data_IF_671958246549
#
_entry.id   IF_671958246549
#
_cell.length_a   1.000
_cell.length_b   1.000
_cell.length_c   1.000
_cell.angle_alpha   90.00
_cell.angle_beta   90.00
_cell.angle_gamma   90.00
#
_symmetry.space_group_name_H-M   'P 1'
#
loop_
_entity.id
_entity.type
_entity.pdbx_description
1 polymer ?
#
# COMPACT_ATOMS: atom_id res chain seq x y z
N UNK A 1 28.57 -142.99 -76.00
CA UNK A 1 29.49 -141.87 -76.26
C UNK A 1 29.11 -140.56 -74.79
N UNK A 2 29.91 -139.52 -75.09
CA UNK A 2 29.81 -138.56 -74.33
C UNK A 2 30.21 -136.92 -75.39
N UNK A 3 29.92 -135.88 -74.61
CA UNK A 3 29.92 -134.80 -75.69
C UNK A 3 31.44 -134.55 -75.32
N UNK A 4 31.91 -133.64 -76.16
CA UNK A 4 33.39 -132.53 -76.12
C UNK A 4 33.74 -131.97 -74.72
N UNK A 5 32.42 -131.00 -74.34
CA UNK A 5 32.17 -130.43 -72.83
C UNK A 5 32.14 -131.40 -71.83
N UNK A 6 31.58 -132.39 -72.03
CA UNK A 6 31.83 -133.32 -70.68
C UNK A 6 32.70 -133.50 -70.79
N UNK A 7 33.30 -134.42 -71.52
CA UNK A 7 35.09 -135.13 -71.37
C UNK A 7 35.99 -133.59 -70.73
N UNK A 8 35.66 -132.39 -71.14
CA UNK A 8 36.68 -131.80 -70.35
C UNK A 8 36.22 -131.39 -69.08
N UNK A 9 35.02 -131.27 -68.98
CA UNK A 9 34.77 -130.44 -67.46
C UNK A 9 34.67 -131.85 -66.47
N UNK A 10 34.52 -133.08 -67.07
CA UNK A 10 34.70 -134.22 -66.23
C UNK A 10 35.58 -135.32 -66.81
N UNK A 11 36.83 -134.99 -66.48
CA UNK A 11 37.85 -135.66 -67.01
C UNK A 11 37.97 -137.67 -66.37
N UNK A 12 37.68 -137.53 -65.25
CA UNK A 12 37.96 -138.95 -64.41
C UNK A 12 36.63 -139.55 -64.65
N UNK A 13 35.53 -139.66 -65.47
CA UNK A 13 34.64 -139.83 -65.57
C UNK A 13 34.44 -140.68 -66.95
N UNK A 14 35.57 -139.87 -67.95
CA UNK A 14 35.98 -140.42 -69.21
C UNK A 14 36.92 -141.49 -69.02
N UNK A 15 38.00 -141.51 -68.32
CA UNK A 15 38.95 -142.25 -67.77
C UNK A 15 38.41 -143.80 -67.26
N UNK A 16 37.02 -143.33 -66.49
CA UNK A 16 36.51 -145.10 -66.11
C UNK A 16 36.13 -145.52 -67.19
N UNK A 17 35.03 -144.82 -67.90
CA UNK A 17 34.65 -145.09 -69.11
C UNK A 17 35.83 -145.93 -70.27
N UNK A 18 36.93 -145.01 -70.37
CA UNK A 18 38.06 -146.04 -71.53
C UNK A 18 38.41 -147.28 -70.64
N UNK A 19 38.57 -147.31 -69.55
CA UNK A 19 39.58 -148.10 -68.69
C UNK A 19 38.28 -149.58 -69.06
N UNK A 20 37.03 -149.45 -68.76
CA UNK A 20 36.06 -150.54 -68.60
C UNK A 20 35.53 -151.46 -70.01
N UNK A 21 35.77 -150.51 -71.08
CA UNK A 21 35.67 -150.72 -72.42
C UNK A 21 37.12 -151.63 -72.88
N UNK A 22 37.83 -150.89 -72.62
CA UNK A 22 39.23 -151.65 -73.70
C UNK A 22 39.79 -152.80 -72.87
N UNK A 23 39.71 -152.58 -71.54
CA UNK A 23 40.00 -153.99 -70.49
C UNK A 23 38.95 -154.78 -71.14
N UNK A 24 37.95 -154.87 -71.29
CA UNK A 24 37.46 -155.79 -71.85
C UNK A 24 37.25 -156.41 -73.10
N UNK A 25 38.16 -155.67 -74.20
CA UNK A 25 38.86 -156.16 -75.77
C UNK A 25 40.23 -156.71 -75.46
N UNK A 26 41.05 -156.38 -74.53
CA UNK A 26 42.40 -156.90 -74.23
C UNK A 26 42.26 -158.32 -73.35
N UNK A 27 41.70 -158.46 -72.57
CA UNK A 27 40.84 -159.78 -72.22
C UNK A 27 40.83 -160.44 -73.31
N UNK A 28 39.86 -160.17 -74.46
CA UNK A 28 39.93 -161.61 -75.86
C UNK A 28 40.82 -162.11 -75.89
N UNK A 29 42.18 -160.92 -75.73
CA UNK A 29 43.53 -161.82 -76.63
C UNK A 29 44.62 -161.84 -75.37
N UNK A 30 44.14 -162.62 -73.67
CA UNK A 30 44.87 -162.77 -73.09
C UNK A 30 45.49 -161.63 -71.86
N UNK A 31 44.98 -160.18 -72.68
CA UNK A 31 45.96 -158.69 -72.01
C UNK A 31 45.44 -158.45 -71.25
N UNK A 32 46.03 -157.70 -70.18
CA UNK A 32 45.43 -157.40 -69.17
C UNK A 32 45.71 -155.77 -69.07
N UNK A 33 44.71 -155.01 -69.11
CA UNK A 33 45.16 -153.36 -68.70
C UNK A 33 45.34 -152.74 -66.99
N UNK A 34 46.87 -152.27 -67.10
CA UNK A 34 47.13 -152.05 -65.82
C UNK A 34 46.53 -150.30 -65.60
N UNK A 35 47.11 -149.62 -66.22
CA UNK A 35 46.42 -148.18 -66.18
C UNK A 35 46.39 -147.51 -67.56
N UNK A 36 45.58 -146.40 -67.63
CA UNK A 36 45.12 -145.45 -68.44
C UNK A 36 45.28 -144.14 -68.06
N UNK A 37 46.36 -143.40 -68.63
CA UNK A 37 46.38 -141.86 -68.45
C UNK A 37 46.57 -141.35 -70.01
N UNK A 38 45.32 -139.78 -69.21
CA UNK A 38 45.20 -139.01 -70.32
C UNK A 38 46.48 -138.11 -70.24
N UNK A 39 47.10 -137.68 -71.23
CA UNK A 39 48.43 -136.85 -71.98
C UNK A 39 47.85 -135.74 -72.33
N UNK A 40 47.31 -135.87 -73.63
CA UNK A 40 46.12 -134.45 -73.85
C UNK A 40 44.72 -134.77 -74.53
N UNK A 41 44.46 -133.72 -74.80
CA UNK A 41 43.15 -134.04 -75.16
C UNK A 41 43.02 -132.36 -76.84
N UNK A 42 43.13 -132.86 -77.35
CA UNK A 42 43.18 -131.85 -79.09
C UNK A 42 42.28 -132.53 -79.62
N UNK A 43 41.53 -131.14 -80.50
CA UNK A 43 40.45 -131.48 -81.44
C UNK A 43 41.03 -130.81 -82.91
N UNK A 44 40.77 -131.26 -83.71
CA UNK A 44 41.08 -130.71 -84.93
C UNK A 44 40.45 -129.30 -85.73
N UNK A 45 39.26 -128.91 -85.11
CA UNK A 45 38.65 -127.56 -84.81
C UNK A 45 38.51 -126.88 -84.26
N UNK A 46 39.72 -126.43 -83.33
CA UNK A 46 39.66 -125.26 -82.71
C UNK A 46 38.39 -124.91 -81.47
N UNK A 47 37.42 -125.85 -81.58
CA UNK A 47 36.28 -126.24 -80.44
C UNK A 47 36.54 -125.62 -78.96
N UNK A 48 37.36 -126.65 -78.30
CA UNK A 48 37.59 -126.48 -77.06
C UNK A 48 38.63 -125.26 -76.47
N UNK A 49 39.29 -124.67 -77.41
CA UNK A 49 40.32 -123.16 -77.35
C UNK A 49 39.13 -122.49 -77.71
N UNK A 50 38.26 -122.32 -78.26
CA UNK A 50 36.92 -121.46 -78.37
C UNK A 50 35.98 -121.63 -77.03
N UNK A 51 35.76 -122.91 -76.63
CA UNK A 51 35.08 -122.56 -75.26
C UNK A 51 35.53 -122.16 -74.09
N UNK A 52 36.86 -122.42 -73.99
CA UNK A 52 37.57 -121.53 -72.85
C UNK A 52 37.98 -120.04 -73.06
N UNK A 53 37.89 -119.33 -74.29
CA UNK A 53 37.77 -118.30 -74.91
C UNK A 53 36.60 -117.64 -74.36
N UNK A 54 35.30 -118.01 -74.64
CA UNK A 54 34.32 -117.76 -74.49
C UNK A 54 34.05 -117.72 -72.80
N UNK A 55 34.32 -118.70 -72.07
CA UNK A 55 34.32 -118.72 -70.80
C UNK A 55 34.86 -118.10 -69.87
N UNK A 56 35.89 -117.49 -70.51
CA UNK A 56 37.40 -116.65 -69.92
C UNK A 56 36.71 -115.19 -70.27
N UNK A 57 35.88 -114.55 -71.21
CA UNK A 57 35.24 -113.78 -71.46
C UNK A 57 34.22 -113.65 -70.73
N UNK A 58 33.22 -114.35 -70.14
CA UNK A 58 32.51 -114.63 -69.70
C UNK A 58 32.11 -113.95 -68.08
N UNK A 59 33.54 -115.18 -67.38
CA UNK A 59 34.28 -114.42 -66.23
C UNK A 59 34.38 -113.50 -66.11
N UNK A 60 35.35 -113.04 -67.19
CA UNK A 60 35.82 -110.87 -67.26
C UNK A 60 34.71 -110.11 -67.50
N UNK A 61 33.45 -110.24 -68.14
CA UNK A 61 32.34 -109.51 -68.11
C UNK A 61 31.42 -109.49 -66.95
N UNK A 62 31.25 -110.50 -65.96
CA UNK A 62 30.50 -111.16 -65.02
C UNK A 62 31.27 -110.17 -64.05
N UNK A 63 32.70 -110.50 -64.04
CA UNK A 63 33.55 -109.32 -62.88
C UNK A 63 33.31 -107.88 -62.81
N UNK A 64 33.08 -107.60 -64.80
CA UNK A 64 32.87 -106.39 -64.70
C UNK A 64 31.63 -105.86 -64.12
N UNK A 65 30.93 -106.46 -64.31
CA UNK A 65 29.00 -106.18 -63.39
C UNK A 65 29.09 -106.29 -62.51
N UNK A 66 29.97 -106.99 -62.17
CA UNK A 66 29.99 -106.75 -60.68
C UNK A 66 30.70 -105.91 -60.01
N UNK A 67 31.69 -105.70 -60.32
CA UNK A 67 32.31 -104.29 -59.93
C UNK A 67 31.69 -102.81 -60.05
N UNK A 68 31.42 -102.75 -61.59
CA UNK A 68 30.08 -101.59 -61.53
C UNK A 68 29.11 -101.61 -61.07
N UNK A 69 28.47 -102.62 -60.00
CA UNK A 69 27.10 -102.65 -59.60
C UNK A 69 27.55 -102.39 -58.07
N UNK A 70 28.78 -102.71 -57.77
CA UNK A 70 29.33 -102.28 -56.59
C UNK A 70 29.91 -100.37 -56.46
N UNK A 71 30.11 -100.02 -57.43
CA UNK A 71 30.71 -99.18 -57.86
C UNK A 71 29.44 -98.22 -57.52
N UNK A 72 28.33 -98.20 -58.77
CA UNK A 72 26.66 -97.86 -58.66
C UNK A 72 26.52 -97.64 -57.18
N UNK A 73 26.42 -99.08 -56.08
CA UNK A 73 25.59 -99.43 -54.79
C UNK A 73 26.57 -98.19 -53.96
N UNK A 74 27.59 -98.08 -53.69
CA UNK A 74 28.50 -97.26 -53.26
C UNK A 74 28.54 -95.67 -53.42
N UNK A 75 28.66 -95.89 -54.78
CA UNK A 75 28.14 -94.12 -54.87
C UNK A 75 26.64 -93.59 -54.48
N UNK A 76 25.56 -94.54 -54.99
CA UNK A 76 24.25 -94.31 -54.33
C UNK A 76 24.46 -93.83 -53.01
N UNK A 77 24.58 -95.46 -51.65
CA UNK A 77 24.97 -95.07 -50.51
C UNK A 77 25.86 -93.44 -49.78
N UNK A 78 26.74 -93.41 -50.54
CA UNK A 78 27.32 -91.62 -50.76
C UNK A 78 26.53 -90.71 -50.89
N UNK A 79 26.10 -90.84 -52.03
CA UNK A 79 25.26 -89.76 -52.23
C UNK A 79 24.33 -89.95 -51.45
N UNK A 80 23.61 -90.55 -50.69
CA UNK A 80 22.14 -90.44 -49.54
C UNK A 80 22.60 -89.78 -48.28
N UNK A 81 23.76 -90.66 -47.92
CA UNK A 81 24.31 -90.26 -46.66
C UNK A 81 25.10 -88.77 -46.58
N UNK A 82 25.41 -88.13 -47.86
CA UNK A 82 25.78 -86.94 -48.42
C UNK A 82 24.61 -86.34 -48.06
N UNK A 83 23.61 -86.36 -48.47
CA UNK A 83 22.13 -85.66 -48.77
C UNK A 83 21.68 -85.76 -47.40
N UNK A 84 21.68 -86.58 -46.34
CA UNK A 84 20.91 -86.89 -44.80
C UNK A 84 21.95 -86.32 -44.05
N UNK A 85 22.75 -86.12 -44.47
CA UNK A 85 24.24 -85.08 -43.97
C UNK A 85 23.83 -83.53 -44.16
N UNK A 86 23.47 -83.14 -45.18
CA UNK A 86 22.98 -81.78 -45.55
C UNK A 86 21.84 -81.65 -45.06
N UNK A 87 20.76 -82.21 -45.21
CA UNK A 87 19.45 -81.96 -44.64
C UNK A 87 19.75 -81.51 -43.09
N UNK A 88 19.91 -82.33 -42.39
CA UNK A 88 20.05 -82.63 -41.16
C UNK A 88 20.82 -81.48 -40.51
N UNK A 89 22.06 -80.98 -41.13
CA UNK A 89 23.01 -79.96 -41.14
C UNK A 89 22.27 -78.68 -40.95
N UNK A 90 21.21 -78.87 -42.51
CA UNK A 90 20.87 -77.07 -42.45
C UNK A 90 19.66 -77.38 -41.76
N UNK A 91 18.64 -78.40 -41.00
CA UNK A 91 17.63 -78.27 -39.92
C UNK A 91 18.09 -77.89 -38.82
N UNK A 92 19.51 -78.23 -38.44
CA UNK A 92 19.96 -77.92 -37.00
C UNK A 92 20.41 -76.11 -37.46
N UNK A 93 20.74 -75.71 -37.97
CA UNK A 93 21.46 -74.60 -38.29
C UNK A 93 20.19 -73.48 -38.58
N UNK A 94 19.33 -74.05 -38.96
CA UNK A 94 17.31 -73.21 -38.84
C UNK A 94 16.73 -73.47 -37.29
N UNK A 95 17.04 -74.56 -36.86
CA UNK A 95 16.50 -74.38 -35.52
C UNK A 95 17.59 -73.27 -34.31
N UNK A 96 18.71 -73.67 -34.50
CA UNK A 96 19.58 -72.67 -33.59
C UNK A 96 19.50 -70.78 -34.22
N UNK A 97 19.30 -71.05 -35.87
CA UNK A 97 18.76 -69.23 -35.77
C UNK A 97 17.53 -69.12 -35.21
N UNK A 98 16.27 -69.88 -35.03
CA UNK A 98 15.51 -69.46 -34.62
C UNK A 98 14.87 -69.57 -33.31
N UNK A 99 16.04 -70.55 -32.45
CA UNK A 99 16.21 -70.44 -31.24
C UNK A 99 17.01 -68.76 -30.68
N UNK A 100 18.09 -68.73 -31.48
CA UNK A 100 18.81 -67.02 -31.31
C UNK A 100 17.79 -65.78 -31.27
N UNK A 101 16.95 -65.95 -32.16
CA UNK A 101 16.34 -64.82 -32.31
C UNK A 101 14.85 -64.76 -31.25
N UNK A 102 14.64 -65.54 -31.22
CA UNK A 102 13.41 -66.01 -30.08
C UNK A 102 13.93 -65.52 -28.47
N UNK A 103 15.48 -65.83 -28.13
CA UNK A 103 16.02 -65.50 -26.80
C UNK A 103 16.59 -63.97 -27.24
N UNK A 104 16.58 -63.40 -28.25
CA UNK A 104 17.24 -61.94 -28.62
C UNK A 104 15.56 -61.61 -28.56
N UNK A 105 14.85 -61.45 -29.42
CA UNK A 105 13.52 -61.42 -29.18
C UNK A 105 12.54 -61.06 -27.25
N UNK A 106 13.34 -62.13 -26.76
CA UNK A 106 12.52 -62.53 -25.12
C UNK A 106 13.45 -60.97 -24.47
N UNK A 107 14.90 -60.89 -24.42
CA UNK A 107 16.01 -60.31 -24.37
C UNK A 107 15.50 -59.04 -24.09
N UNK A 108 14.89 -58.66 -25.65
CA UNK A 108 14.63 -57.35 -25.77
C UNK A 108 13.27 -56.56 -25.18
N UNK A 109 12.00 -57.81 -25.02
CA UNK A 109 11.17 -57.44 -24.61
C UNK A 109 11.22 -57.33 -23.05
N UNK A 110 11.96 -58.38 -22.14
CA UNK A 110 12.13 -57.79 -21.03
C UNK A 110 13.31 -57.04 -20.78
N UNK A 111 14.17 -55.94 -21.40
CA UNK A 111 14.82 -55.08 -21.31
C UNK A 111 13.75 -53.82 -21.38
N UNK A 112 13.40 -53.37 -22.62
CA UNK A 112 12.02 -52.76 -22.66
C UNK A 112 11.24 -52.35 -21.66
N UNK A 113 10.56 -53.82 -21.51
CA UNK A 113 9.67 -53.91 -20.12
C UNK A 113 10.39 -53.53 -18.29
N UNK A 114 11.41 -53.44 -18.25
CA UNK A 114 12.29 -52.64 -17.25
C UNK A 114 12.51 -51.50 -17.54
N UNK A 115 13.21 -51.35 -18.64
CA UNK A 115 13.03 -49.74 -18.80
C UNK A 115 11.77 -48.53 -18.59
N UNK A 116 10.61 -49.35 -19.09
CA UNK A 116 9.57 -49.02 -19.15
C UNK A 116 8.72 -48.35 -17.36
N UNK A 117 9.02 -49.99 -16.79
CA UNK A 117 9.04 -49.91 -15.30
C UNK A 117 10.04 -48.74 -14.63
N UNK A 118 11.10 -48.13 -15.24
CA UNK A 118 11.76 -47.33 -14.46
C UNK A 118 11.58 -46.25 -14.90
N UNK A 119 11.28 -45.99 -16.05
CA UNK A 119 10.95 -44.38 -16.54
C UNK A 119 9.20 -44.21 -15.74
N UNK A 120 8.27 -45.20 -15.63
CA UNK A 120 7.56 -45.07 -14.99
C UNK A 120 7.44 -44.43 -13.59
N UNK A 121 8.50 -45.30 -12.60
CA UNK A 121 9.25 -44.66 -11.54
C UNK A 121 9.61 -43.12 -11.36
N UNK A 122 10.47 -43.00 -12.35
CA UNK A 122 10.91 -41.63 -12.70
C UNK A 122 10.00 -40.87 -12.64
N UNK A 123 9.18 -40.87 -13.93
CA UNK A 123 7.74 -39.32 -13.78
C UNK A 123 6.58 -39.54 -12.47
N UNK A 124 6.95 -40.57 -11.75
CA UNK A 124 6.35 -40.82 -10.36
C UNK A 124 6.92 -39.86 -9.43
N UNK A 125 8.47 -39.90 -9.53
CA UNK A 125 9.08 -39.43 -8.68
C UNK A 125 9.19 -38.45 -8.79
N UNK A 126 9.22 -37.66 -10.65
CA UNK A 126 9.66 -36.03 -10.80
C UNK A 126 7.81 -35.53 -10.15
N UNK A 127 6.95 -35.92 -10.47
CA UNK A 127 5.26 -35.62 -9.83
C UNK A 127 5.81 -35.47 -8.87
N UNK A 128 5.72 -35.78 -8.08
CA UNK A 128 5.87 -36.26 -6.26
C UNK A 128 6.81 -34.86 -6.32
N UNK A 129 8.19 -34.40 -6.46
CA UNK A 129 9.23 -33.63 -6.40
C UNK A 129 8.18 -32.00 -6.57
N UNK A 130 7.58 -31.97 -7.99
CA UNK A 130 6.96 -31.30 -8.37
C UNK A 130 5.89 -30.48 -7.69
N UNK A 131 5.01 -31.65 -6.76
CA UNK A 131 3.70 -31.37 -5.83
C UNK A 131 4.50 -31.14 -4.78
N UNK A 132 5.80 -31.35 -3.70
CA UNK A 132 6.26 -30.92 -2.85
C UNK A 132 7.26 -29.64 -2.72
N UNK A 133 7.61 -29.59 -4.21
CA UNK A 133 8.04 -28.02 -4.54
C UNK A 133 6.57 -26.70 -4.84
N UNK A 134 5.57 -27.41 -5.25
CA UNK A 134 4.33 -26.31 -5.18
C UNK A 134 3.82 -26.36 -3.64
N UNK A 135 3.85 -27.30 -3.09
CA UNK A 135 3.97 -26.66 -1.50
C UNK A 135 4.59 -25.65 -0.92
N UNK A 136 6.23 -26.30 -0.94
CA UNK A 136 6.96 -25.58 -0.60
C UNK A 136 7.34 -23.87 -0.85
N UNK A 137 6.59 -23.57 -2.16
CA UNK A 137 6.90 -22.40 -2.57
C UNK A 137 5.00 -21.71 -2.31
N UNK A 138 4.14 -22.77 -2.06
CA UNK A 138 2.60 -22.32 -1.65
C UNK A 138 2.89 -21.69 0.00
N UNK A 139 3.73 -22.54 0.84
CA UNK A 139 4.51 -22.25 2.56
C UNK A 139 5.05 -21.38 2.41
N UNK A 140 6.04 -21.07 1.34
CA UNK A 140 6.71 -19.67 1.42
C UNK A 140 6.58 -18.43 0.99
N UNK A 141 5.03 -18.18 -0.15
CA UNK A 141 4.65 -17.27 -0.24
C UNK A 141 3.56 -16.73 1.20
N UNK A 142 3.07 -17.85 1.83
CA UNK A 142 1.97 -17.96 2.72
C UNK A 142 3.19 -16.91 4.18
N UNK A 143 4.08 -17.47 4.23
CA UNK A 143 5.26 -16.91 5.14
C UNK A 143 5.50 -15.64 4.52
N UNK A 144 5.95 -15.10 3.58
CA UNK A 144 6.55 -13.80 3.31
C UNK A 144 5.40 -13.09 3.69
N UNK A 145 3.79 -13.17 2.76
CA UNK A 145 2.44 -12.20 2.85
C UNK A 145 2.00 -12.20 4.40
N UNK A 146 2.78 -12.84 5.77
CA UNK A 146 2.44 -12.99 6.82
C UNK A 146 3.78 -11.72 7.49
N UNK A 147 4.59 -12.21 6.89
CA UNK A 147 5.95 -11.42 7.13
C UNK A 147 5.32 -9.56 6.91
N UNK A 148 4.95 -9.54 5.45
CA UNK A 148 4.43 -8.03 4.91
C UNK A 148 3.59 -7.84 5.76
N UNK A 149 2.44 -8.54 5.77
CA UNK A 149 1.44 -8.12 6.94
C UNK A 149 1.80 -7.81 8.02
N UNK A 150 2.81 -8.36 8.60
CA UNK A 150 3.08 -8.15 10.47
C UNK A 150 4.02 -6.58 9.97
N UNK A 151 5.24 -6.54 9.09
CA UNK A 151 6.06 -5.59 8.95
C UNK A 151 4.97 -3.94 8.57
N UNK A 152 3.95 -4.58 7.63
CA UNK A 152 2.85 -2.85 7.15
C UNK A 152 1.51 -3.05 8.32
N UNK A 153 1.55 -3.76 9.48
CA UNK A 153 0.68 -3.08 10.47
C UNK A 153 2.14 -2.46 11.56
N UNK A 154 3.26 -2.77 11.37
CA UNK A 154 4.27 -2.47 12.50
C UNK A 154 4.18 -0.74 12.16
N UNK A 155 4.52 -0.87 10.96
CA UNK A 155 4.36 0.77 10.27
C UNK A 155 3.67 1.80 10.61
N UNK A 156 2.15 1.16 9.87
CA UNK A 156 1.43 1.57 10.10
C UNK A 156 0.76 1.99 11.48
N UNK A 157 1.60 1.17 12.60
CA UNK A 157 1.18 1.91 14.07
C UNK A 157 2.32 3.19 14.21
N UNK A 158 3.36 3.12 14.08
CA UNK A 158 4.61 3.87 14.18
C UNK A 158 4.31 4.92 13.40
N UNK A 159 3.68 5.04 12.42
CA UNK A 159 3.16 6.22 11.32
C UNK A 159 1.76 6.94 12.06
N UNK A 160 1.20 6.28 12.63
CA UNK A 160 -0.05 6.38 13.93
C UNK A 160 0.48 7.01 14.92
N UNK A 161 1.52 6.52 15.85
CA UNK A 161 2.23 7.21 17.01
C UNK A 161 2.90 8.60 16.76
N UNK A 162 3.35 8.78 15.06
CA UNK A 162 3.59 9.96 15.18
C UNK A 162 2.78 11.13 14.89
N UNK A 163 1.67 10.12 14.35
CA UNK A 163 0.86 11.58 13.94
C UNK A 163 0.10 12.07 15.43
N UNK A 164 -0.20 10.96 16.50
CA UNK A 164 -0.34 11.70 17.43
C UNK A 164 0.24 12.57 18.28
N UNK A 165 1.08 12.43 18.29
CA UNK A 165 3.05 12.94 18.86
C UNK A 165 2.51 14.82 18.45
N UNK A 166 2.47 14.09 16.85
CA UNK A 166 2.44 15.46 16.12
C UNK A 166 1.66 16.52 16.24
N UNK A 167 0.02 15.98 16.49
CA UNK A 167 -1.33 16.51 16.98
C UNK A 167 -1.31 17.53 18.15
N UNK A 168 -0.43 16.32 19.39
CA UNK A 168 -0.33 16.85 20.07
C UNK A 168 0.72 17.86 20.74
N UNK A 169 2.03 17.73 20.26
CA UNK A 169 2.78 19.10 19.73
C UNK A 169 2.26 20.29 19.10
N UNK A 170 1.43 20.07 17.91
CA UNK A 170 0.27 21.46 17.40
C UNK A 170 -0.90 21.98 18.48
N UNK A 171 -1.30 20.89 19.12
CA UNK A 171 -2.60 21.32 20.30
C UNK A 171 -1.03 22.21 21.29
N UNK A 172 -0.58 21.77 21.59
CA UNK A 172 0.55 22.35 22.77
C UNK A 172 1.07 23.45 22.12
N UNK A 173 1.72 23.69 20.87
CA UNK A 173 2.01 24.95 20.24
C UNK A 173 0.69 26.30 20.20
N UNK A 174 -0.36 25.93 19.45
CA UNK A 174 -1.54 26.40 19.71
C UNK A 174 -2.06 27.25 21.65
N UNK A 175 -1.96 26.04 22.10
CA UNK A 175 -2.77 26.65 23.33
C UNK A 175 -1.78 27.40 23.90
N UNK A 176 0.08 27.35 23.78
CA UNK A 176 1.25 28.27 24.02
C UNK A 176 0.59 29.94 23.23
N UNK A 177 0.18 29.92 21.86
CA UNK A 177 -0.33 31.13 21.15
C UNK A 177 -1.47 31.66 21.69
N UNK A 178 -2.68 30.66 22.08
CA UNK A 178 -3.16 31.36 22.90
C UNK A 178 -3.22 32.30 24.20
N UNK A 179 -2.40 31.30 25.19
CA UNK A 179 -1.78 31.98 26.36
C UNK A 179 -1.40 33.08 26.50
N UNK A 180 0.08 33.01 24.84
CA UNK A 180 0.62 34.75 24.73
C UNK A 180 -0.58 35.40 24.57
N UNK A 181 -1.85 35.65 23.37
CA UNK A 181 -2.46 36.42 23.04
C UNK A 181 -3.17 36.57 24.52
N UNK A 182 -3.69 36.06 25.36
CA UNK A 182 -4.32 36.27 26.55
C UNK A 182 -4.08 37.22 27.46
N UNK A 183 -2.21 36.69 27.48
CA UNK A 183 -1.33 37.53 28.44
C UNK A 183 -1.54 39.12 27.76
N UNK A 184 -1.33 38.77 26.89
CA UNK A 184 -1.16 40.41 25.78
C UNK A 184 -1.97 41.46 25.79
N UNK A 185 -3.42 40.40 26.55
CA UNK A 185 -4.88 41.43 26.15
C UNK A 185 -4.97 41.86 27.25
N UNK A 186 -4.69 40.69 28.36
CA UNK A 186 -4.52 41.27 30.22
C UNK A 186 -3.40 42.64 30.32
N UNK A 187 -2.56 42.16 29.85
CA UNK A 187 -1.06 43.12 30.14
C UNK A 187 -1.76 44.61 29.07
N UNK A 188 -2.27 44.62 27.95
CA UNK A 188 -2.85 45.65 27.27
C UNK A 188 -3.67 46.90 28.03
N UNK A 189 -4.95 45.86 28.37
CA UNK A 189 -5.97 46.15 29.00
C UNK A 189 -5.33 47.01 30.72
N UNK A 190 -4.46 46.14 31.82
CA UNK A 190 -3.64 46.49 32.54
C UNK A 190 -2.77 48.08 32.20
N UNK A 191 -2.23 48.11 30.72
CA UNK A 191 -1.49 49.42 30.77
C UNK A 191 -2.65 50.34 30.30
N UNK A 192 -3.73 49.99 29.75
CA UNK A 192 -4.45 51.32 29.10
C UNK A 192 -5.36 51.49 30.70
N UNK A 193 -5.39 50.92 31.47
CA UNK A 193 -6.07 51.42 32.93
C UNK A 193 -5.23 51.86 33.57
N UNK A 194 -4.24 51.90 34.06
CA UNK A 194 -2.99 52.70 34.39
C UNK A 194 -2.34 53.71 33.49
N UNK A 195 -2.60 53.47 32.32
CA UNK A 195 -2.66 54.95 31.75
C UNK A 195 -3.64 56.05 31.93
N UNK A 196 -5.16 55.37 32.22
CA UNK A 196 -6.18 56.20 32.15
C UNK A 196 -6.22 57.03 33.98
N UNK A 197 -5.75 56.18 34.56
CA UNK A 197 -5.53 56.34 36.33
C UNK A 197 -4.29 57.67 36.13
N UNK A 198 -3.41 57.34 35.49
CA UNK A 198 -1.92 58.41 35.51
C UNK A 198 -2.94 59.81 34.56
N UNK A 199 -3.66 59.60 33.44
CA UNK A 199 -4.23 60.65 33.06
C UNK A 199 -5.12 61.82 33.59
N UNK A 200 -6.54 60.71 34.41
CA UNK A 200 -7.20 61.37 35.13
C UNK A 200 -6.40 61.45 36.78
N UNK A 201 -4.90 61.65 37.07
CA UNK A 201 -4.75 62.39 38.05
C UNK A 201 -3.93 63.23 38.25
N UNK A 202 -3.18 63.09 37.06
CA UNK A 202 -2.87 64.20 36.03
C UNK A 202 -3.63 66.03 36.04
N UNK A 203 -5.32 65.43 34.92
CA UNK A 203 -6.35 66.46 35.33
C UNK A 203 -6.46 66.35 36.50
N UNK A 204 -6.63 65.53 37.38
CA UNK A 204 -6.97 66.45 38.95
C UNK A 204 -6.06 67.27 39.63
N UNK A 205 -4.76 66.83 39.54
CA UNK A 205 -3.72 67.71 39.93
C UNK A 205 -3.73 69.15 39.26
N UNK A 206 -3.71 69.14 37.57
CA UNK A 206 -3.84 70.13 37.10
C UNK A 206 -5.14 71.10 37.68
N UNK A 207 -6.44 70.86 37.61
CA UNK A 207 -7.95 71.57 38.30
C UNK A 207 -7.24 72.19 39.65
N UNK A 208 -6.94 71.00 40.06
CA UNK A 208 -6.14 71.60 41.91
C UNK A 208 -5.55 72.74 42.02
N UNK A 209 -4.04 72.64 40.88
CA UNK A 209 -3.32 73.89 40.92
C UNK A 209 -4.06 75.29 39.94
N UNK A 210 -4.91 75.06 39.20
CA UNK A 210 -6.08 76.13 38.69
C UNK A 210 -6.69 76.46 40.09
N UNK A 211 -6.92 75.85 40.78
CA UNK A 211 -8.28 76.41 41.92
C UNK A 211 -7.20 76.87 42.80
N UNK A 212 -5.98 76.76 43.15
CA UNK A 212 -5.54 76.98 44.31
C UNK A 212 -4.50 78.28 43.92
N UNK A 213 -4.62 78.54 42.16
CA UNK A 213 -3.94 79.55 41.58
C UNK A 213 -4.75 81.02 41.77
N UNK A 214 -6.26 80.25 41.52
CA UNK A 214 -7.49 81.41 41.42
C UNK A 214 -7.75 81.65 43.03
N UNK A 215 -7.69 80.81 44.15
CA UNK A 215 -7.85 81.20 45.66
C UNK A 215 -6.88 81.68 45.78
N UNK A 216 -5.57 81.92 45.41
CA UNK A 216 -4.35 82.15 45.78
C UNK A 216 -4.65 84.06 45.29
N UNK A 217 -5.00 84.10 43.97
CA UNK A 217 -5.13 85.18 43.15
C UNK A 217 -6.17 86.05 43.84
N UNK A 218 -7.36 85.63 44.43
CA UNK A 218 -8.69 86.08 44.73
C UNK A 218 -8.45 86.70 46.03
N UNK A 219 -7.41 86.10 47.31
CA UNK A 219 -7.28 86.46 48.25
C UNK A 219 -6.17 87.54 48.39
N UNK A 220 -4.95 87.75 47.44
CA UNK A 220 -4.08 89.19 47.22
C UNK A 220 -5.04 89.94 46.74
N UNK A 221 -5.82 89.81 45.86
CA UNK A 221 -6.81 90.88 45.93
C UNK A 221 -7.81 91.59 46.66
N UNK A 222 -8.32 90.76 47.36
CA UNK A 222 -8.90 90.66 48.55
C UNK A 222 -8.11 91.35 49.90
N UNK A 223 -6.52 90.97 49.86
CA UNK A 223 -5.75 91.66 50.99
C UNK A 223 -5.26 93.32 50.46
N UNK A 224 -5.24 93.41 49.02
CA UNK A 224 -5.21 94.46 48.71
C UNK A 224 -6.37 95.48 48.88
N UNK A 225 -7.69 94.84 48.50
CA UNK A 225 -8.56 95.57 48.95
C UNK A 225 -8.74 96.14 50.32
N UNK A 226 -8.68 95.41 51.34
CA UNK A 226 -8.76 95.57 52.82
C UNK A 226 -7.37 96.96 53.07
N UNK A 227 -6.18 96.53 52.29
CA UNK A 227 -5.55 97.48 52.71
C UNK A 227 -5.72 98.79 52.34
N UNK A 228 -6.47 98.60 51.14
CA UNK A 228 -6.65 100.19 50.07
C UNK A 228 -7.77 100.81 51.04
N UNK A 229 -8.88 99.88 51.98
CA UNK A 229 -9.84 100.64 52.40
C UNK A 229 -9.31 101.23 54.04
N UNK A 230 -8.27 100.06 54.44
CA UNK A 230 -8.15 100.62 55.57
C UNK A 230 -6.92 102.41 55.51
N UNK A 231 -6.53 102.86 54.50
CA UNK A 231 -5.94 103.58 54.08
C UNK A 231 -6.69 104.72 53.67
N UNK A 232 -8.10 104.43 53.50
CA UNK A 232 -9.05 105.30 53.11
C UNK A 232 -9.66 105.93 54.53
N UNK A 233 -9.78 104.85 55.41
CA UNK A 233 -10.56 105.09 57.19
C UNK A 233 -8.99 106.19 57.47
N UNK A 234 -7.89 105.74 57.33
CA UNK A 234 -7.03 106.80 58.20
C UNK A 234 -6.96 108.07 57.42
N UNK A 235 -7.17 108.22 56.28
CA UNK A 235 -7.17 109.60 55.26
C UNK A 235 -8.42 110.33 56.21
N UNK A 236 -9.17 109.47 56.41
CA UNK A 236 -10.52 110.18 56.68
C UNK A 236 -10.57 110.68 58.31
N UNK A 237 -9.39 110.85 58.80
CA UNK A 237 -9.12 111.42 60.41
C UNK A 237 -9.60 110.14 61.54
N UNK A 238 -10.26 109.19 61.47
CA UNK A 238 -10.99 108.09 62.09
C UNK A 238 -12.37 108.45 62.19
N UNK A 239 -13.20 108.92 61.55
CA UNK A 239 -14.27 109.28 61.35
C UNK A 239 -15.21 107.67 60.35
N UNK A 240 -15.59 106.83 60.80
CA UNK A 240 -16.35 105.77 60.12
C UNK A 240 -17.27 106.58 58.99
N UNK A 241 -18.23 107.31 59.49
CA UNK A 241 -18.96 107.83 58.61
C UNK A 241 -18.29 108.51 57.73
N UNK A 242 -17.87 109.53 57.52
CA UNK A 242 -17.18 110.02 56.17
C UNK A 242 -16.42 109.10 55.14
N UNK A 243 -15.59 108.20 55.77
CA UNK A 243 -15.09 106.67 54.94
C UNK A 243 -16.40 106.22 54.27
N UNK A 244 -17.59 105.81 55.01
CA UNK A 244 -18.44 105.07 54.68
C UNK A 244 -19.56 106.13 53.36
N UNK A 245 -19.86 107.11 53.51
CA UNK A 245 -20.01 108.34 52.66
C UNK A 245 -19.32 108.52 51.20
N UNK A 246 -17.74 108.57 51.44
CA UNK A 246 -16.79 108.66 50.28
C UNK A 246 -16.83 106.94 49.70
N UNK A 247 -17.14 105.79 50.41
CA UNK A 247 -17.20 104.43 49.51
C UNK A 247 -18.34 104.45 48.90
N UNK A 248 -19.74 104.81 49.58
CA UNK A 248 -20.95 105.17 48.75
C UNK A 248 -21.03 105.94 47.34
N UNK A 249 -20.40 107.05 47.51
CA UNK A 249 -19.79 107.89 46.33
C UNK A 249 -19.27 107.32 45.23
N UNK A 250 -18.14 106.21 45.46
CA UNK A 250 -17.80 105.92 44.84
C UNK A 250 -18.48 104.31 43.98
N UNK A 251 -19.50 103.81 44.75
CA UNK A 251 -20.02 102.75 44.95
C UNK A 251 -21.05 102.89 44.55
N UNK A 252 -21.51 104.17 44.46
CA UNK A 252 -22.96 104.88 43.51
C UNK A 252 -22.65 104.54 42.28
N UNK A 253 -21.55 105.08 41.57
CA UNK A 253 -20.63 105.00 39.79
C UNK A 253 -21.39 103.49 39.86
N UNK A 254 -20.70 102.61 40.82
CA UNK A 254 -21.20 100.83 40.13
C UNK A 254 -22.14 100.76 40.16
N UNK A 255 -23.33 101.30 41.09
CA UNK A 255 -24.78 100.67 41.45
C UNK A 255 -25.65 101.66 40.14
N UNK A 256 -25.35 102.52 40.00
CA UNK A 256 -25.56 103.67 38.44
C UNK A 256 -25.18 102.87 37.32
N UNK A 257 -24.46 102.27 37.64
CA UNK A 257 -23.94 101.47 36.10
C UNK A 257 -24.70 100.34 36.43
N UNK A 258 -24.56 99.38 37.30
CA UNK A 258 -25.71 98.36 37.03
C UNK A 258 -27.26 98.46 37.35
N UNK A 259 -27.68 99.63 37.65
CA UNK A 259 -28.49 99.71 37.18
C UNK A 259 -29.44 100.43 36.03
N UNK A 260 -28.40 100.81 35.37
CA UNK A 260 -28.92 101.18 33.84
C UNK A 260 -28.07 99.70 32.96
N UNK A 261 -27.28 99.39 33.34
CA UNK A 261 -27.44 98.33 32.76
C UNK A 261 -28.79 97.12 33.05
N UNK A 262 -29.60 97.10 34.26
CA UNK A 262 -30.60 96.34 34.34
C UNK A 262 -31.88 96.89 33.73
N UNK A 263 -31.45 98.16 33.61
CA UNK A 263 -32.92 98.94 33.02
C UNK A 263 -32.71 98.69 31.22
N UNK A 264 -30.81 98.70 30.62
CA UNK A 264 -31.16 98.17 29.29
C UNK A 264 -31.53 96.44 29.01
N UNK A 265 -31.73 95.72 30.04
CA UNK A 265 -32.27 94.52 29.79
C UNK A 265 -33.86 94.78 29.96
N UNK A 266 -34.08 95.42 30.62
CA UNK A 266 -35.69 95.42 30.67
C UNK A 266 -36.07 95.78 29.08
N UNK A 267 -36.62 94.69 28.61
CA UNK A 267 -37.26 94.86 27.28
C UNK A 267 -38.95 94.56 27.74
N UNK A 268 -39.45 96.15 27.86
CA UNK A 268 -40.68 95.99 28.10
C UNK A 268 -41.68 95.40 26.45
N UNK A 269 -41.04 94.60 26.01
CA UNK A 269 -41.94 93.62 24.85
C UNK A 269 -43.15 93.62 24.52
N UNK A 270 -44.34 93.60 25.78
CA UNK A 270 -45.55 93.88 25.29
C UNK A 270 -46.49 94.14 26.82
N UNK A 271 -46.65 95.41 26.82
CA UNK A 271 -48.06 95.67 27.96
C UNK A 271 -49.04 94.85 27.61
N UNK A 272 -49.87 93.80 27.65
CA UNK A 272 -51.11 93.58 27.18
C UNK A 272 -51.92 93.87 28.71
N UNK A 273 -52.50 95.21 28.59
CA UNK A 273 -53.54 95.01 29.50
C UNK A 273 -54.80 94.85 29.04
N UNK A 274 -55.42 93.39 29.95
CA UNK A 274 -57.10 93.20 29.67
C UNK A 274 -58.04 94.13 30.29
N UNK A 275 -58.50 95.25 29.59
CA UNK A 275 -59.37 95.78 30.43
C UNK A 275 -60.47 94.96 30.48
N UNK A 276 -60.91 94.03 31.32
CA UNK A 276 -62.22 93.80 31.69
C UNK A 276 -62.83 94.89 32.10
N UNK A 277 -63.72 95.71 31.46
CA UNK A 277 -65.06 96.77 31.54
C UNK A 277 -65.93 96.50 33.04
N UNK A 278 -65.99 97.34 33.91
CA UNK A 278 -66.74 97.63 34.47
C UNK A 278 -67.15 96.85 35.95
N UNK A 279 -66.34 97.22 36.82
CA UNK A 279 -66.86 97.00 38.30
C UNK A 279 -67.55 98.58 38.94
N UNK A 280 -68.07 98.46 39.88
CA UNK A 280 -69.26 99.77 39.99
C UNK A 280 -68.62 100.61 40.59
N UNK A 281 -67.39 101.06 40.66
CA UNK A 281 -66.71 102.02 41.28
C UNK A 281 -65.52 102.52 40.40
N UNK A 282 -65.83 103.81 39.17
CA UNK A 282 -65.34 104.67 39.09
C UNK A 282 -63.43 104.64 38.37
N UNK A 283 -62.77 103.76 38.71
CA UNK A 283 -61.68 103.72 38.17
C UNK A 283 -61.41 102.36 37.72
N UNK A 284 -60.31 102.52 37.13
CA UNK A 284 -60.08 102.30 35.78
C UNK A 284 -58.75 100.46 35.87
N UNK A 285 -58.47 99.74 35.10
CA UNK A 285 -56.92 98.78 35.67
C UNK A 285 -55.82 100.00 35.11
N UNK A 286 -55.65 101.14 34.61
CA UNK A 286 -54.68 101.84 34.43
C UNK A 286 -54.42 102.72 35.51
N UNK A 287 -55.44 102.81 36.33
CA UNK A 287 -54.83 103.95 37.39
C UNK A 287 -54.42 103.01 38.52
N UNK A 288 -55.26 101.85 38.55
CA UNK A 288 -54.05 100.76 39.25
C UNK A 288 -52.82 100.07 39.38
N UNK A 289 -52.39 100.11 37.82
CA UNK A 289 -50.74 100.09 37.32
C UNK A 289 -50.16 100.77 38.18
N UNK A 290 -50.37 102.30 37.74
CA UNK A 290 -50.05 103.75 37.89
C UNK A 290 -49.17 103.29 39.16
N UNK A 291 -50.63 103.50 39.76
CA UNK A 291 -50.64 103.50 41.81
C UNK A 291 -49.70 102.07 42.28
N UNK A 292 -49.70 100.81 41.43
CA UNK A 292 -48.65 99.89 41.89
C UNK A 292 -47.30 100.36 41.48
N UNK A 293 -46.71 100.68 40.41
CA UNK A 293 -45.38 101.01 39.85
C UNK A 293 -45.36 101.75 41.17
N UNK A 294 -45.95 103.04 41.35
CA UNK A 294 -45.53 103.74 42.55
C UNK A 294 -45.49 103.48 44.40
N UNK A 295 -46.04 102.46 44.33
CA UNK A 295 -45.39 101.03 45.42
C UNK A 295 -44.56 100.62 45.28
N UNK A 296 -43.80 99.87 43.72
CA UNK A 296 -43.21 98.68 44.00
C UNK A 296 -41.81 100.03 43.77
N UNK A 297 -41.58 101.11 44.03
CA UNK A 297 -40.15 101.51 44.46
C UNK A 297 -40.29 101.39 46.28
N UNK A 298 -38.96 100.43 46.70
CA UNK A 298 -38.92 100.27 48.11
C UNK A 298 -38.83 102.08 48.53
N UNK A 299 -39.45 102.40 49.86
CA UNK A 299 -39.36 103.56 50.37
C UNK A 299 -37.68 103.48 50.69
N UNK A 300 -37.19 104.67 50.07
CA UNK A 300 -35.40 104.31 50.19
C UNK A 300 -35.53 104.91 52.02
N UNK A 301 -36.28 105.33 52.22
CA UNK A 301 -35.93 105.93 53.76
C UNK A 301 -36.39 104.51 54.51
N UNK A 302 -37.47 103.74 54.80
CA UNK A 302 -37.43 102.28 55.22
C UNK A 302 -35.79 101.48 55.39
N UNK A 303 -35.20 100.87 54.19
CA UNK A 303 -34.21 100.70 53.69
C UNK A 303 -33.17 101.43 54.61
N UNK A 304 -33.00 103.20 54.78
CA UNK A 304 -32.18 103.38 55.15
C UNK A 304 -32.44 103.84 56.84
N UNK A 305 -33.41 104.02 57.42
CA UNK A 305 -33.84 103.76 58.71
C UNK A 305 -33.60 102.04 59.59
N UNK A 306 -33.73 100.97 58.48
CA UNK A 306 -33.28 99.76 59.08
C UNK A 306 -31.62 99.52 58.88
N UNK A 307 -30.88 100.43 58.46
CA UNK A 307 -29.85 100.63 58.42
C UNK A 307 -28.88 101.61 59.10
N UNK A 308 -29.90 102.40 60.17
CA UNK A 308 -29.59 103.34 61.40
C UNK A 308 -28.86 104.72 60.80
N UNK A 309 -29.28 105.24 59.66
CA UNK A 309 -29.01 106.39 58.85
C UNK A 309 -30.30 107.61 58.51
N UNK A 310 -30.74 108.38 59.22
CA UNK A 310 -31.05 109.29 58.88
C UNK A 310 -31.13 110.36 57.21
N UNK A 311 -31.67 110.38 56.79
CA UNK A 311 -31.53 111.21 55.11
C UNK A 311 -32.34 112.52 55.22
N UNK A 312 -31.99 113.76 54.43
CA UNK A 312 -31.71 114.80 54.78
C UNK A 312 -33.33 115.10 54.35
N UNK A 313 -33.90 116.49 54.85
CA UNK A 313 -35.38 116.21 54.57
C UNK A 313 -35.79 116.56 52.97
N UNK A 314 -35.06 117.24 52.20
CA UNK A 314 -35.13 117.24 50.80
C UNK A 314 -35.71 116.07 50.07
N UNK A 315 -34.98 115.17 50.42
CA UNK A 315 -35.46 113.70 50.05
C UNK A 315 -37.12 113.48 50.11
N UNK A 316 -38.13 114.32 50.56
CA UNK A 316 -39.52 114.38 50.95
C UNK A 316 -39.85 113.31 51.87
N UNK A 317 -40.64 113.99 52.87
CA UNK A 317 -41.11 113.40 53.90
C UNK A 317 -42.63 112.95 53.71
N UNK A 318 -42.93 111.54 54.19
CA UNK A 318 -44.31 111.05 54.34
C UNK A 318 -44.67 111.72 55.52
N UNK A 319 -46.07 112.67 55.33
CA UNK A 319 -46.74 113.05 56.80
C UNK A 319 -47.09 111.63 57.42
N UNK A 320 -46.77 111.47 58.60
CA UNK A 320 -47.96 110.73 59.27
C UNK A 320 -49.07 111.48 59.64
N UNK A 321 -49.93 110.74 59.42
CA UNK A 321 -51.12 110.18 59.96
C UNK A 321 -51.41 109.17 60.92
N UNK A 322 -51.66 109.48 62.39
CA UNK A 322 -51.96 108.96 63.18
C UNK A 322 -53.05 109.86 63.98
N UNK A 323 -54.06 109.03 64.02
CA UNK A 323 -54.90 109.09 65.58
C UNK A 323 -56.13 110.54 65.41
N UNK A 324 -57.37 109.88 65.08
CA UNK A 324 -58.12 109.92 65.71
C UNK A 324 -60.00 108.83 65.14
N UNK A 325 -59.74 108.37 66.47
CA UNK A 325 -61.27 107.20 66.66
C UNK A 325 -60.86 105.51 66.55
#
# INVERSE_FOLDING_TARGET
>A
SMTIEQINQDRDNFLERINHNVEKELEKVGLKLINVNIVDITDDSDYIESIGKKAAATAVENARVDVANAERDGAIGAAEANRTREIQVAQNVAEAAKGSKAAEADRRVYVEGQEAIAVSGENIAQAEIANVNADLAEAEAAAKQRSEVADAVAEAAIQRARYVEEEERLKASDIVRENIQKQQIVIAADAEAERQRRVAGGEADAILLVYEAEAKGIQKVLDAKAKGYENLVNSTAGDPKAAATLLMVEKIESMVAAQVEAIRNLKIDKITVWDGGNNADGSSATSNFVSSLVQSLPPIHDVAKMAGVELPDYLGSMSDDSDSE
#
